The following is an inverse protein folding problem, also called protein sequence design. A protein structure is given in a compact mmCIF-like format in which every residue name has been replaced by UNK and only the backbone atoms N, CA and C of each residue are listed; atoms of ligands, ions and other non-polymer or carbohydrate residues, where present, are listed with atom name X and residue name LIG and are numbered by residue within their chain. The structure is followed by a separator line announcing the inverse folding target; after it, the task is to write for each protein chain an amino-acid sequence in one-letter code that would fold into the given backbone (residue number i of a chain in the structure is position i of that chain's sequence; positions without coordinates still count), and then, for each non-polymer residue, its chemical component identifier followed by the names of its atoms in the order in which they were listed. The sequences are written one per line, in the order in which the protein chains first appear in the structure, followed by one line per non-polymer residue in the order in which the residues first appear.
data_IF_219483039943
#
_entry.id   IF_219483039943
#
_cell.length_a   1.000
_cell.length_b   1.000
_cell.length_c   1.000
_cell.angle_alpha   90.00
_cell.angle_beta   90.00
_cell.angle_gamma   90.00
#
_symmetry.space_group_name_H-M   'P 1'
#
loop_
_entity.id
_entity.type
_entity.pdbx_description
1 polymer ?
#
# COMPACT_ATOMS: atom_id res chain seq x y z
N UNK A 1 11.26 2.34 8.38
CA UNK A 1 13.05 2.42 7.65
C UNK A 1 12.84 1.84 6.26
N UNK A 2 12.65 2.61 5.13
CA UNK A 2 12.58 1.96 3.80
C UNK A 2 14.13 2.17 3.11
N UNK A 3 14.37 1.52 2.28
CA UNK A 3 15.88 1.28 1.42
C UNK A 3 15.87 2.31 -0.36
N UNK A 4 14.47 2.84 -0.34
CA UNK A 4 14.15 3.19 -1.70
C UNK A 4 14.16 2.24 -2.93
N UNK A 5 14.55 1.15 -2.47
CA UNK A 5 14.19 0.30 -3.33
C UNK A 5 12.70 -0.75 -3.73
N UNK A 6 12.17 -0.27 -5.16
CA UNK A 6 10.52 -0.56 -4.81
C UNK A 6 10.89 -2.20 -5.34
N UNK A 7 10.02 -2.79 -4.05
CA UNK A 7 10.34 -4.31 -4.12
C UNK A 7 9.27 -4.95 -5.53
N UNK A 8 7.76 -3.82 -5.92
CA UNK A 8 6.91 -4.12 -6.44
C UNK A 8 5.81 -3.18 -6.88
N UNK A 9 4.92 -3.97 -7.52
CA UNK A 9 3.26 -2.68 -7.27
C UNK A 9 2.50 -3.54 -7.47
N UNK A 10 1.12 -2.44 -7.12
CA UNK A 10 0.13 -2.77 -6.03
C UNK A 10 -1.12 -2.18 -6.88
N UNK A 11 -2.19 -2.89 -7.02
CA UNK A 11 -3.31 -1.77 -8.30
C UNK A 11 -4.11 -1.51 -6.60
N UNK A 12 -4.59 -0.14 -7.05
CA UNK A 12 -5.34 0.15 -6.50
C UNK A 12 -6.95 0.01 -6.90
N UNK A 13 -7.77 -0.95 -5.91
CA UNK A 13 -8.88 -1.56 -5.84
C UNK A 13 -10.11 -0.50 -4.95
N UNK A 14 -9.77 0.42 -4.14
CA UNK A 14 -10.59 1.61 -3.42
C UNK A 14 -9.56 2.37 -3.12
N UNK A 15 -10.67 3.49 -3.09
CA UNK A 15 -10.15 4.97 -2.37
C UNK A 15 -11.38 5.13 -1.30
N UNK A 16 -11.69 5.19 -0.42
CA UNK A 16 -12.17 5.68 0.65
C UNK A 16 -11.82 7.22 0.88
N UNK A 17 -12.78 7.70 1.08
CA UNK A 17 -12.44 9.58 0.96
C UNK A 17 -13.11 9.56 2.63
N UNK A 18 -12.47 10.31 3.68
CA UNK A 18 -13.40 10.87 5.11
C UNK A 18 -12.79 12.33 5.06
N UNK A 19 -13.66 13.02 6.03
CA UNK A 19 -13.30 14.45 6.42
C UNK A 19 -11.82 14.58 6.40
N UNK A 20 -11.03 13.55 7.80
CA UNK A 20 -9.56 14.19 7.93
C UNK A 20 -8.72 13.30 7.29
N UNK A 21 -9.25 12.00 6.23
CA UNK A 21 -8.10 10.70 6.04
C UNK A 21 -8.72 10.53 4.82
N UNK A 22 -7.81 9.63 4.13
CA UNK A 22 -8.19 9.38 2.73
C UNK A 22 -7.25 7.56 3.27
N UNK A 23 -8.42 6.38 2.83
CA UNK A 23 -7.93 5.20 3.09
C UNK A 23 -7.90 4.38 1.76
N UNK A 24 -6.80 4.20 0.94
CA UNK A 24 -6.43 3.26 -0.25
C UNK A 24 -5.96 1.83 0.35
N UNK A 25 -7.29 1.11 -0.61
CA UNK A 25 -7.12 -0.28 -0.69
C UNK A 25 -6.57 -0.76 -1.65
N UNK A 26 -5.47 -1.45 -1.88
CA UNK A 26 -4.32 -2.16 -2.35
C UNK A 26 -4.50 -3.25 -2.79
N UNK A 27 -4.43 -4.05 -4.23
CA UNK A 27 -3.81 -5.62 -4.17
C UNK A 27 -2.67 -5.64 -4.40
N UNK A 28 -2.08 -6.33 -3.08
CA UNK A 28 -0.71 -6.81 -3.40
C UNK A 28 -0.44 -8.29 -4.04
N UNK A 29 0.67 -8.50 -4.54
CA UNK A 29 1.25 -9.62 -4.64
C UNK A 29 1.64 -10.86 -3.99
N UNK A 30 0.86 -12.24 -4.07
CA UNK A 30 0.98 -12.93 -2.85
C UNK A 30 2.61 -13.05 -2.26
N UNK A 31 3.80 -12.71 -3.38
CA UNK A 31 4.62 -13.39 -2.44
C UNK A 31 5.43 -11.68 -1.56
N UNK A 32 4.62 -10.82 -1.38
CA UNK A 32 4.20 -9.79 -0.70
C UNK A 32 3.60 -9.46 0.60
N UNK A 33 2.97 -10.82 0.62
CA UNK A 33 1.97 -11.12 1.98
C UNK A 33 2.62 -11.61 2.89
N UNK A 34 3.54 -12.14 2.83
CA UNK A 34 4.35 -13.11 3.71
C UNK A 34 4.92 -12.68 4.95
N UNK A 35 4.34 -12.45 6.09
CA UNK A 35 4.64 -11.80 7.67
C UNK A 35 4.13 -10.35 7.18
N UNK A 36 3.52 -10.18 6.36
CA UNK A 36 2.75 -8.90 6.56
C UNK A 36 1.54 -8.74 7.44
N UNK A 37 1.37 -7.99 8.35
CA UNK A 37 0.34 -8.02 9.69
C UNK A 37 0.05 -6.13 9.96
N UNK A 38 -1.52 -6.34 10.46
CA UNK A 38 -1.89 -4.88 10.57
C UNK A 38 -1.01 -4.54 11.91
N UNK A 39 -0.80 -3.14 11.17
CA UNK A 39 -0.05 -2.23 11.85
C UNK A 39 1.84 -2.32 10.97
N UNK A 40 2.06 -2.93 10.16
CA UNK A 40 2.86 -3.10 9.34
C UNK A 40 3.39 -1.56 8.79
N UNK A 41 4.11 -1.19 8.43
CA UNK A 41 4.61 0.02 7.65
C UNK A 41 5.14 -0.44 6.18
N UNK A 42 3.84 0.27 5.22
CA UNK A 42 4.14 0.19 3.65
C UNK A 42 4.67 1.52 3.27
N UNK A 43 5.50 1.69 2.70
CA UNK A 43 5.69 2.56 1.67
C UNK A 43 5.36 2.71 0.15
N UNK A 44 4.79 3.86 0.19
CA UNK A 44 4.11 4.08 -1.19
C UNK A 44 4.57 5.08 -2.04
N UNK A 45 5.06 5.03 -3.35
CA UNK A 45 5.51 6.28 -4.25
C UNK A 45 4.63 7.27 -4.15
N UNK A 46 4.14 6.76 -5.45
CA UNK A 46 2.61 7.53 -6.14
C UNK A 46 1.85 6.60 -6.03
N UNK A 47 0.26 7.56 -5.76
CA UNK A 47 -0.83 7.04 -6.15
C UNK A 47 -1.30 7.54 -7.53
N UNK A 48 -1.92 6.80 -8.79
CA UNK A 48 -2.55 7.07 -9.99
C UNK A 48 -3.20 6.75 -9.41
N UNK A 49 -4.76 7.57 -9.25
CA UNK A 49 -6.02 6.95 -9.13
C UNK A 49 -6.56 7.77 -10.15
#
# INVERSE_FOLDING_TARGET
MFTGIVQGTAKVVSIDDKPNFRTHVVELPAHMLEGLETGASVSQQRLAA
#
